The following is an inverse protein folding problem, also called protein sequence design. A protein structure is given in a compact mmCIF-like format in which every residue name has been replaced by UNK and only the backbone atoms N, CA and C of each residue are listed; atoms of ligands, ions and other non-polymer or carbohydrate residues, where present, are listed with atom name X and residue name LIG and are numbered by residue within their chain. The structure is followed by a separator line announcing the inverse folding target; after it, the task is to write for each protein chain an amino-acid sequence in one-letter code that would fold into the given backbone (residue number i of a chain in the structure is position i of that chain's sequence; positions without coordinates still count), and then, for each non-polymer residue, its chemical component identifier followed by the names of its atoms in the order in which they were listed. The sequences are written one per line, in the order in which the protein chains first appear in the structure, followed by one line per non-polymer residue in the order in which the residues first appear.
data_IF_606447630970
#
_entry.id   IF_606447630970
#
_cell.length_a   1.000
_cell.length_b   1.000
_cell.length_c   1.000
_cell.angle_alpha   90.00
_cell.angle_beta   90.00
_cell.angle_gamma   90.00
#
_symmetry.space_group_name_H-M   'P 1'
#
loop_
_entity.id
_entity.type
_entity.pdbx_description
1 polymer ?
#
# COMPACT_ATOMS: atom_id res chain seq x y z
N UNK A 1 7.30 1.18 18.73
CA UNK A 1 6.07 0.17 17.52
C UNK A 1 6.71 0.25 16.13
N UNK A 2 6.21 -0.64 16.00
CA UNK A 2 6.77 -0.65 14.23
C UNK A 2 5.00 -0.56 13.07
N UNK A 3 5.50 0.51 12.30
CA UNK A 3 3.95 1.19 11.09
C UNK A 3 4.30 0.18 10.28
N UNK A 4 3.51 -0.01 9.80
CA UNK A 4 3.27 -0.65 8.41
C UNK A 4 2.58 -0.06 7.42
N UNK A 5 2.85 0.19 5.96
CA UNK A 5 2.06 0.43 4.80
C UNK A 5 2.47 -0.39 3.70
N UNK A 6 1.28 -0.28 3.40
CA UNK A 6 1.23 -1.32 1.85
C UNK A 6 -0.06 -0.10 1.25
N UNK A 7 -0.12 -0.01 0.02
CA UNK A 7 -1.29 0.28 -0.76
C UNK A 7 -1.72 -0.52 -2.10
N UNK A 8 -2.69 -0.28 -2.39
CA UNK A 8 -3.32 -0.54 -3.49
C UNK A 8 -4.67 -0.20 -4.22
N UNK A 9 -5.17 -0.57 -5.14
CA UNK A 9 -6.70 -0.47 -5.74
C UNK A 9 -7.45 -1.01 -5.02
N UNK A 10 -7.67 -2.11 -4.27
CA UNK A 10 -8.57 -3.09 -3.87
C UNK A 10 -10.01 -2.99 -4.64
N UNK A 11 -9.99 -3.40 -6.08
CA UNK A 11 -11.00 -3.59 -6.52
C UNK A 11 -11.57 -4.38 -6.51
N UNK A 12 -12.86 -5.28 -6.59
CA UNK A 12 -13.11 -6.12 -6.02
C UNK A 12 -12.74 -6.80 -5.53
N UNK A 13 -12.79 -6.32 -4.44
CA UNK A 13 -11.93 -6.79 -2.58
C UNK A 13 -12.21 -8.16 -2.77
N UNK A 14 -11.47 -9.51 -2.60
CA UNK A 14 -11.71 -10.43 -2.58
C UNK A 14 -10.67 -11.27 -1.23
N UNK A 15 -10.40 -12.94 -1.34
CA UNK A 15 -9.69 -13.58 -0.62
C UNK A 15 -8.30 -13.38 -0.27
N UNK A 16 -7.52 -13.04 -1.72
CA UNK A 16 -6.45 -12.77 -2.12
C UNK A 16 -5.85 -11.33 -1.24
N UNK A 17 -7.06 -10.82 -1.54
CA UNK A 17 -6.17 -9.12 -0.73
C UNK A 17 -6.52 -9.22 0.96
N UNK A 18 -7.78 -10.20 1.35
CA UNK A 18 -7.23 -9.98 2.68
C UNK A 18 -6.25 -10.50 3.23
N UNK A 19 -5.74 -11.72 2.66
CA UNK A 19 -4.96 -12.44 3.35
C UNK A 19 -3.09 -11.59 3.02
N UNK A 20 -2.97 -10.74 1.76
CA UNK A 20 -2.05 -9.96 2.05
C UNK A 20 -1.95 -8.54 3.38
N UNK A 21 -3.46 -8.43 3.69
CA UNK A 21 -3.15 -7.69 4.85
C UNK A 21 -3.22 -8.66 6.26
N UNK A 22 -3.34 -9.34 6.12
CA UNK A 22 -3.39 -10.31 7.47
C UNK A 22 -1.98 -10.77 7.59
N UNK A 23 -0.98 -10.66 6.18
CA UNK A 23 0.09 -11.61 6.44
C UNK A 23 0.92 -9.66 6.71
N UNK A 24 0.41 -8.48 6.72
CA UNK A 24 1.73 -7.33 6.63
C UNK A 24 1.25 -7.47 7.77
N UNK A 25 -0.04 -6.90 8.48
CA UNK A 25 -0.50 -6.80 10.00
C UNK A 25 0.52 -7.63 10.82
N UNK A 26 0.41 -9.23 10.56
CA UNK A 26 1.34 -10.29 11.34
C UNK A 26 2.83 -9.93 11.27
N UNK A 27 3.28 -8.44 10.80
CA UNK A 27 4.63 -7.93 10.71
C UNK A 27 5.15 -6.77 11.30
N UNK A 28 3.79 -5.88 11.64
CA UNK A 28 4.03 -4.69 12.34
C UNK A 28 2.82 -4.86 13.15
N UNK A 29 3.10 -3.05 14.01
CA UNK A 29 2.31 -3.45 15.08
C UNK A 29 0.77 -2.42 14.54
N UNK A 30 1.11 -1.56 13.40
CA UNK A 30 -0.01 -0.88 12.99
C UNK A 30 0.13 -0.89 11.52
N UNK A 31 -0.85 -1.37 10.73
CA UNK A 31 -0.97 -1.13 9.40
C UNK A 31 -2.14 -0.04 8.75
N UNK A 32 -1.17 0.51 8.26
CA UNK A 32 -2.46 1.97 7.30
C UNK A 32 -2.19 1.27 5.81
N UNK A 33 -3.55 1.45 5.17
CA UNK A 33 -3.28 1.06 3.82
C UNK A 33 -3.90 2.32 3.01
N UNK A 34 -2.68 2.44 2.09
CA UNK A 34 -3.72 3.55 1.27
C UNK A 34 -4.41 3.04 -0.18
N UNK A 35 -5.80 3.98 -0.38
CA UNK A 35 -6.32 2.80 -1.67
C UNK A 35 -6.16 3.85 -2.21
N UNK A 36 -5.62 3.68 -4.25
CA UNK A 36 -5.62 4.08 -4.85
C UNK A 36 -7.04 5.28 -5.28
N UNK A 37 -6.73 6.50 -5.11
CA UNK A 37 -7.61 7.28 -5.93
C UNK A 37 -8.06 7.25 -7.08
N UNK A 38 -9.37 6.76 -7.91
CA UNK A 38 -9.87 6.90 -9.14
C UNK A 38 -9.06 7.87 -10.06
N UNK A 39 -8.46 9.06 -9.83
CA UNK A 39 -7.67 9.87 -10.46
C UNK A 39 -6.33 8.90 -11.04
N UNK A 40 -5.88 8.36 -10.36
CA UNK A 40 -4.53 7.36 -10.26
C UNK A 40 -4.91 6.62 -10.91
N UNK A 41 -5.86 5.92 -11.17
CA UNK A 41 -6.11 4.65 -11.37
C UNK A 41 -6.05 4.75 -12.90
N UNK A 42 -6.95 6.10 -13.54
CA UNK A 42 -7.25 6.19 -14.83
C UNK A 42 -5.94 6.68 -15.32
N UNK A 43 -5.40 7.23 -14.40
CA UNK A 43 -3.50 7.64 -15.13
C UNK A 43 -3.10 6.38 -16.03
N UNK A 44 -3.23 4.86 -15.29
CA UNK A 44 -2.71 3.62 -15.70
C UNK A 44 -3.54 3.12 -16.62
N UNK A 45 -4.04 4.02 -17.30
CA UNK A 45 -5.44 3.56 -18.36
C UNK A 45 -6.01 2.70 -18.01
N UNK A 46 -6.43 2.27 -16.56
CA UNK A 46 -7.03 1.39 -15.61
C UNK A 46 -8.64 1.75 -15.65
N UNK A 47 -9.51 1.25 -15.15
CA UNK A 47 -10.66 1.96 -14.70
C UNK A 47 -10.67 1.10 -13.08
N UNK A 48 -11.35 1.19 -12.42
CA UNK A 48 -11.56 0.16 -11.19
C UNK A 48 -13.55 0.67 -11.77
N UNK A 49 -13.68 -0.68 -11.00
CA UNK A 49 -15.03 -1.42 -11.10
C UNK A 49 -16.24 -0.41 -10.36
N UNK A 50 -15.30 -0.87 -8.82
CA UNK A 50 -15.86 -0.14 -7.70
C UNK A 50 -15.67 1.65 -7.58
N UNK A 51 -16.17 2.48 -7.25
CA UNK A 51 -15.33 3.89 -7.11
C UNK A 51 -14.93 3.53 -5.71
N UNK A 52 -13.78 5.04 -5.29
CA UNK A 52 -12.91 5.14 -4.63
C UNK A 52 -13.51 4.80 -3.20
N UNK A 53 -14.55 6.08 -3.14
CA UNK A 53 -15.94 5.92 -2.22
C UNK A 53 -16.35 4.65 -1.44
N UNK A 54 -16.14 3.93 -2.00
CA UNK A 54 -16.69 2.45 -1.80
C UNK A 54 -15.32 1.42 -1.46
N UNK A 55 -14.37 1.84 -2.14
CA UNK A 55 -13.31 0.59 -2.11
C UNK A 55 -12.57 1.02 -0.47
N UNK A 56 -12.14 2.20 -0.52
CA UNK A 56 -11.43 2.68 0.74
C UNK A 56 -12.54 2.15 2.08
N UNK A 57 -14.15 2.63 1.89
CA UNK A 57 -14.77 2.38 3.15
C UNK A 57 -14.76 0.71 3.43
N UNK A 58 -14.75 -0.56 2.08
CA UNK A 58 -14.48 -1.63 2.66
C UNK A 58 -13.22 -2.80 2.99
N UNK A 59 -12.09 -1.36 2.79
CA UNK A 59 -10.47 -1.62 3.01
C UNK A 59 -10.90 -1.30 4.65
N UNK A 60 -11.46 -0.12 5.29
CA UNK A 60 -11.24 0.87 6.34
C UNK A 60 -12.02 -0.10 7.25
N UNK A 61 -13.30 -0.97 7.00
CA UNK A 61 -13.67 -1.95 7.92
C UNK A 61 -13.28 -3.53 7.78
N UNK A 62 -12.26 -3.57 7.59
CA UNK A 62 -11.09 -5.17 7.42
C UNK A 62 -10.48 -4.85 8.68
N UNK A 63 -10.93 -6.29 9.52
CA UNK A 63 -10.44 -6.38 11.10
C UNK A 63 -9.13 -6.02 10.96
N UNK A 64 -8.19 -6.25 10.24
CA UNK A 64 -6.92 -5.71 10.74
C UNK A 64 -6.16 -4.58 10.23
N UNK A 65 -7.12 -3.74 9.61
CA UNK A 65 -6.58 -2.52 9.13
C UNK A 65 -6.51 -1.37 10.18
N UNK A 66 -5.95 -1.10 10.33
CA UNK A 66 -5.62 0.36 11.54
C UNK A 66 -6.42 1.51 11.03
N UNK A 67 -5.90 1.66 9.79
CA UNK A 67 -6.51 3.04 9.25
C UNK A 67 -6.14 3.10 7.49
N UNK A 68 -7.41 3.13 7.04
CA UNK A 68 -7.27 3.17 5.62
C UNK A 68 -7.06 4.58 5.09
N UNK A 69 -6.53 5.30 4.35
CA UNK A 69 -6.20 6.80 3.33
C UNK A 69 -6.34 6.29 2.19
N UNK A 70 -6.83 7.93 1.21
CA UNK A 70 -6.39 7.70 0.39
C UNK A 70 -4.86 7.81 -0.13
N UNK A 71 -4.67 6.82 -1.58
CA UNK A 71 -2.89 7.11 -2.00
C UNK A 71 -3.60 8.35 -3.58
N UNK A 72 -2.96 9.18 -2.90
CA UNK A 72 -3.18 10.13 -4.15
C UNK A 72 -1.83 10.47 -4.66
N UNK A 73 -1.32 10.00 -4.47
CA UNK A 73 0.21 10.04 -4.86
C UNK A 73 1.09 8.99 -5.19
N UNK A 74 1.66 8.69 -6.74
CA UNK A 74 2.42 7.85 -7.39
C UNK A 74 3.66 7.33 -6.75
N UNK A 75 4.21 8.21 -6.03
CA UNK A 75 5.53 8.43 -5.62
C UNK A 75 5.43 7.40 -3.67
N UNK A 76 5.54 6.41 -3.43
CA UNK A 76 5.63 5.99 -2.33
C UNK A 76 6.42 6.56 -1.01
N UNK A 77 7.10 7.10 -1.58
CA UNK A 77 8.32 8.08 -0.53
C UNK A 77 7.85 9.24 -0.46
N UNK A 78 6.98 10.15 -1.04
CA UNK A 78 5.90 10.75 -0.73
C UNK A 78 5.08 11.28 0.43
N UNK A 79 4.32 9.52 0.10
CA UNK A 79 3.94 8.96 1.39
C UNK A 79 4.41 8.95 2.75
N UNK A 80 5.81 8.25 2.86
CA UNK A 80 6.26 8.03 3.83
C UNK A 80 6.57 9.57 4.41
N UNK A 81 7.18 10.63 3.99
CA UNK A 81 7.25 12.21 4.47
C UNK A 81 6.30 12.68 5.12
N UNK A 82 4.98 11.89 5.04
CA UNK A 82 3.82 12.20 5.44
C UNK A 82 3.32 11.56 6.70
N UNK A 83 4.09 9.88 6.66
CA UNK A 83 3.36 9.38 7.56
C UNK A 83 4.88 8.20 8.48
N UNK A 84 5.38 8.22 7.65
CA UNK A 84 6.82 7.94 8.64
C UNK A 84 6.74 6.63 9.11
N UNK A 85 6.51 5.71 8.07
CA UNK A 85 6.50 4.33 8.42
C UNK A 85 7.65 3.37 8.34
N UNK A 86 7.56 2.62 9.54
CA UNK A 86 8.44 1.60 9.22
C UNK A 86 9.27 0.44 8.54
N UNK A 87 7.97 -0.18 8.36
CA UNK A 87 8.10 -1.09 7.04
C UNK A 87 6.79 -0.61 6.07
N UNK A 88 7.79 -0.91 4.71
CA UNK A 88 6.71 -0.95 3.65
C UNK A 88 6.40 -2.38 2.68
N UNK A 89 5.53 -2.32 2.58
CA UNK A 89 4.66 -4.11 1.98
C UNK A 89 4.40 -3.64 0.27
N UNK A 90 5.51 -4.43 -0.27
CA UNK A 90 4.80 -4.49 -1.45
C UNK A 90 4.67 -5.66 -2.71
N UNK A 91 3.97 -5.85 -3.73
CA UNK A 91 4.22 -7.15 -4.57
C UNK A 91 5.72 -7.28 -4.99
N UNK A 92 5.90 -8.62 -5.92
CA UNK A 92 7.29 -8.59 -5.47
C UNK A 92 7.17 -8.03 -7.38
N UNK A 93 6.69 -8.20 -8.00
CA UNK A 93 6.10 -7.97 -9.54
C UNK A 93 6.94 -6.45 -9.42
N UNK A 94 7.42 -5.60 -8.63
CA UNK A 94 7.57 -4.58 -8.62
C UNK A 94 9.67 -4.63 -8.11
N UNK A 95 10.27 -5.53 -7.78
CA UNK A 95 11.87 -5.89 -7.03
C UNK A 95 12.55 -5.94 -8.17
N UNK A 96 12.05 -6.17 -9.49
CA UNK A 96 13.01 -6.16 -10.60
C UNK A 96 12.86 -4.67 -11.77
N UNK A 97 12.32 -3.76 -11.30
CA UNK A 97 12.36 -2.48 -12.10
C UNK A 97 13.16 -1.81 -11.63
N UNK A 98 14.50 -0.94 -12.49
CA UNK A 98 15.18 -0.58 -12.08
C UNK A 98 14.64 1.31 -11.13
N UNK A 99 13.35 1.58 -11.30
CA UNK A 99 13.14 2.63 -10.65
C UNK A 99 12.57 2.47 -9.56
N UNK A 100 12.32 1.21 -9.20
CA UNK A 100 12.11 0.91 -8.14
C UNK A 100 13.23 0.63 -6.97
N UNK A 101 14.46 -0.12 -7.65
CA UNK A 101 15.93 -0.37 -7.00
C UNK A 101 16.16 1.07 -6.47
N UNK A 102 16.06 1.92 -7.21
CA UNK A 102 16.32 3.50 -6.57
C UNK A 102 15.66 4.09 -5.63
N UNK A 103 14.31 3.72 -5.46
CA UNK A 103 13.51 3.80 -4.41
C UNK A 103 13.48 3.22 -3.19
N UNK A 104 13.71 1.58 -3.40
CA UNK A 104 14.66 0.61 -2.23
C UNK A 104 15.45 1.02 -1.85
N UNK A 105 16.63 1.73 -2.50
CA UNK A 105 17.96 2.55 -1.94
C UNK A 105 17.44 3.55 -0.73
N UNK A 106 16.80 4.54 -1.66
CA UNK A 106 16.09 5.51 -0.98
C UNK A 106 15.24 5.45 0.53
N UNK A 107 14.71 4.20 0.56
CA UNK A 107 13.77 4.07 1.73
C UNK A 107 14.94 2.94 2.78
N UNK A 108 15.90 2.38 2.17
CA UNK A 108 17.34 2.16 3.00
C UNK A 108 17.77 3.49 3.76
N UNK A 109 17.57 3.84 2.84
CA UNK A 109 18.51 5.17 3.93
C UNK A 109 18.11 5.97 5.41
N UNK A 110 16.85 6.07 4.97
CA UNK A 110 15.69 6.81 5.73
C UNK A 110 15.15 4.97 7.01
N UNK A 111 15.51 4.03 6.72
CA UNK A 111 15.12 3.14 7.98
C UNK A 111 14.14 2.71 7.41
N UNK A 112 13.90 2.30 6.56
CA UNK A 112 12.61 1.76 5.77
C UNK A 112 12.57 0.30 5.60
N UNK A 113 12.26 -1.13 5.89
CA UNK A 113 12.28 -2.06 5.88
C UNK A 113 11.30 -2.12 4.50
N UNK A 114 11.69 -3.03 3.53
CA UNK A 114 10.60 -3.00 2.09
C UNK A 114 10.74 -4.67 2.64
N UNK A 115 9.01 -5.04 2.56
CA UNK A 115 8.89 -6.69 2.16
C UNK A 115 8.10 -7.06 1.24
N UNK A 116 8.75 -7.69 0.22
CA UNK A 116 7.54 -8.31 -0.31
C UNK A 116 6.63 -9.31 -0.50
N UNK A 117 5.73 -9.70 -0.90
CA UNK A 117 4.28 -10.47 -0.99
C UNK A 117 4.63 -10.77 -2.56
N UNK A 118 4.12 -12.08 -2.88
CA UNK A 118 4.21 -12.89 -3.58
C UNK A 118 2.76 -12.23 -4.41
#
# INVERSE_FOLDING_TARGET
MQLGYTSGVYDLFHIGHLNLLKNAKGLCDKLIVGVTVDKLVEYKNKRAIIPFEERIEIVRNIKVVDAAIPQEELDKYKMWEKLHFDILFVGDDWYKTPSWQEMEEKFKKVGVRVVYFP
#
